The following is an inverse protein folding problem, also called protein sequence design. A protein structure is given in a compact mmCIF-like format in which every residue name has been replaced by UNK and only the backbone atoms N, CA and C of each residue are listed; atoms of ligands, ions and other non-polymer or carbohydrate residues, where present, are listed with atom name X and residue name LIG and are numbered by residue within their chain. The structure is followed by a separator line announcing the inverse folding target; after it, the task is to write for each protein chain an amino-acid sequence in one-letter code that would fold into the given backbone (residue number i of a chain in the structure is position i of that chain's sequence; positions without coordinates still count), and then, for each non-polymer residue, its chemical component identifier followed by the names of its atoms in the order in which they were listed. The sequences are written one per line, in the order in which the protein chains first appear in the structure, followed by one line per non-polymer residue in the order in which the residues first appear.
data_IF_581020843845
#
_entry.id   IF_581020843845
#
_cell.length_a   1.000
_cell.length_b   1.000
_cell.length_c   1.000
_cell.angle_alpha   90.00
_cell.angle_beta   90.00
_cell.angle_gamma   90.00
#
_symmetry.space_group_name_H-M   'P 1'
#
loop_
_entity.id
_entity.type
_entity.pdbx_description
1 polymer ?
#
# COMPACT_ATOMS: atom_id res chain seq x y z
N UNK A 1 -5.03 -24.06 2.75
CA UNK A 1 -4.37 -23.51 3.51
C UNK A 1 -4.54 -21.63 3.68
N UNK A 2 -5.35 -21.12 4.68
CA UNK A 2 -6.40 -19.71 4.60
C UNK A 2 -5.37 -18.84 4.71
N UNK A 3 -5.54 -18.17 3.69
CA UNK A 3 -4.54 -16.76 3.03
C UNK A 3 -4.92 -15.63 4.56
N UNK A 4 -3.88 -15.41 4.98
CA UNK A 4 -3.98 -14.65 6.37
C UNK A 4 -4.06 -13.11 5.83
N UNK A 5 -4.27 -12.19 5.29
CA UNK A 5 -4.08 -11.18 4.98
C UNK A 5 -5.17 -10.49 4.91
N UNK A 6 -6.59 -10.84 4.73
CA UNK A 6 -7.71 -10.35 4.62
C UNK A 6 -8.53 -10.19 5.80
N UNK A 7 -9.66 -9.02 6.71
CA UNK A 7 -10.13 -8.50 7.50
C UNK A 7 -11.70 -9.52 6.82
N UNK A 8 -11.42 -11.01 7.56
CA UNK A 8 -13.29 -11.20 7.81
C UNK A 8 -13.99 -10.68 8.60
N UNK A 9 -14.23 -9.24 8.76
CA UNK A 9 -15.35 -8.49 9.36
C UNK A 9 -16.16 -8.62 7.79
N UNK A 10 -17.55 -8.54 8.03
CA UNK A 10 -18.55 -8.04 6.89
C UNK A 10 -18.20 -6.65 6.58
N UNK A 11 -18.17 -6.21 4.74
CA UNK A 11 -18.14 -5.21 4.52
C UNK A 11 -18.78 -4.31 4.58
N UNK A 12 -19.90 -4.68 4.95
CA UNK A 12 -21.13 -3.00 5.37
C UNK A 12 -21.47 -3.57 6.57
N UNK A 13 -20.99 -4.54 7.33
CA UNK A 13 -21.77 -3.88 9.15
C UNK A 13 -20.77 -4.41 9.94
N UNK A 14 -19.50 -4.39 9.66
CA UNK A 14 -18.37 -4.97 10.33
C UNK A 14 -18.41 -6.21 11.40
N UNK A 15 -19.63 -6.83 11.29
CA UNK A 15 -19.94 -8.48 12.47
C UNK A 15 -18.85 -9.17 11.71
N UNK A 16 -18.88 -9.76 12.45
CA UNK A 16 -18.14 -11.01 12.29
C UNK A 16 -18.97 -13.00 12.33
N UNK A 17 -18.77 -13.59 12.27
CA UNK A 17 -18.26 -14.26 10.91
C UNK A 17 -18.50 -13.50 9.35
N UNK A 18 -17.37 -13.15 8.62
CA UNK A 18 -18.20 -12.76 6.91
C UNK A 18 -17.44 -14.10 5.94
N UNK A 19 -18.65 -14.14 5.26
CA UNK A 19 -18.36 -15.31 4.24
C UNK A 19 -17.68 -14.13 2.82
N UNK A 20 -16.70 -15.00 2.00
CA UNK A 20 -16.26 -14.13 1.05
C UNK A 20 -17.02 -14.13 -0.05
N UNK A 21 -17.12 -12.86 -1.05
CA UNK A 21 -18.07 -13.23 -2.00
C UNK A 21 -18.18 -13.95 -3.15
N UNK A 22 -19.29 -15.05 -3.63
CA UNK A 22 -18.71 -15.99 -4.25
C UNK A 22 -17.81 -15.44 -5.77
N UNK A 23 -18.23 -14.88 -6.24
CA UNK A 23 -17.26 -14.39 -7.33
C UNK A 23 -15.85 -13.42 -7.47
N UNK A 24 -16.36 -12.58 -7.20
CA UNK A 24 -14.76 -12.03 -6.88
C UNK A 24 -13.88 -12.42 -6.03
N UNK A 25 -14.02 -13.05 -4.40
CA UNK A 25 -13.50 -13.93 -3.47
C UNK A 25 -12.72 -12.59 -2.46
N UNK A 26 -13.07 -11.62 -3.37
CA UNK A 26 -12.20 -10.02 -2.29
C UNK A 26 -13.06 -9.46 -1.67
N UNK A 27 -14.18 -9.08 -1.24
CA UNK A 27 -15.25 -8.86 -0.46
C UNK A 27 -15.72 -9.83 0.69
N UNK A 28 -16.13 -9.47 1.70
CA UNK A 28 -16.39 -10.34 2.28
C UNK A 28 -18.07 -10.00 3.35
N UNK A 29 -18.71 -10.65 3.46
CA UNK A 29 -20.55 -10.45 3.87
C UNK A 29 -20.46 -11.52 5.00
N UNK A 30 -21.21 -10.97 6.02
CA UNK A 30 -21.82 -12.08 6.95
C UNK A 30 -23.06 -12.36 6.66
N UNK A 31 -24.18 -12.01 5.43
CA UNK A 31 -25.18 -12.44 5.03
C UNK A 31 -25.77 -11.93 3.56
N UNK A 32 -26.25 -12.48 2.81
CA UNK A 32 -26.57 -12.03 1.31
C UNK A 32 -27.44 -10.80 1.72
N UNK A 33 -27.85 -10.04 2.77
CA UNK A 33 -28.43 -8.82 2.69
C UNK A 33 -27.19 -7.82 2.80
N UNK A 34 -26.59 -7.81 3.62
CA UNK A 34 -25.19 -7.27 4.09
C UNK A 34 -24.57 -7.21 2.21
N UNK A 35 -24.75 -8.14 1.92
CA UNK A 35 -24.36 -8.01 0.07
C UNK A 35 -24.84 -7.46 -0.77
N UNK A 36 -25.97 -7.58 -0.35
CA UNK A 36 -27.14 -6.89 -2.05
C UNK A 36 -27.49 -5.02 -1.49
N UNK A 37 -26.82 -4.71 -0.06
CA UNK A 37 -27.00 -3.49 0.30
C UNK A 37 -25.45 -3.26 -0.21
N UNK A 38 -24.45 -3.69 -0.20
CA UNK A 38 -23.24 -3.08 -1.11
C UNK A 38 -23.71 -3.36 -2.49
N UNK A 39 -24.38 -3.60 -2.92
CA UNK A 39 -23.99 -4.39 -4.29
C UNK A 39 -24.10 -3.10 -5.19
N UNK A 40 -25.00 -2.12 -4.74
CA UNK A 40 -24.66 -0.75 -5.80
C UNK A 40 -22.97 -0.24 -6.28
N UNK A 41 -22.09 0.10 -5.02
CA UNK A 41 -20.82 0.09 -4.98
C UNK A 41 -20.41 -1.07 -5.10
N UNK A 42 -20.22 -2.51 -4.66
CA UNK A 42 -19.41 -3.60 -4.94
C UNK A 42 -19.21 -4.04 -6.57
N UNK A 43 -20.77 -4.04 -7.04
CA UNK A 43 -20.70 -4.06 -9.04
C UNK A 43 -19.70 -3.63 -9.49
N UNK A 44 -19.43 -2.58 -8.97
CA UNK A 44 -18.33 -1.53 -10.10
C UNK A 44 -17.40 -2.41 -10.12
N UNK A 45 -16.89 -3.13 -9.08
CA UNK A 45 -15.34 -3.95 -8.98
C UNK A 45 -15.51 -5.28 -8.78
N UNK A 46 -16.94 -6.00 -8.67
CA UNK A 46 -17.18 -7.51 -8.62
C UNK A 46 -15.92 -7.97 -9.83
N UNK A 47 -15.18 -8.63 -9.87
CA UNK A 47 -15.07 -9.33 -11.20
C UNK A 47 -15.57 -10.10 -12.41
N UNK A 48 -17.15 -9.55 -12.19
CA UNK A 48 -18.37 -10.19 -13.28
C UNK A 48 -18.93 -9.30 -13.95
N UNK A 49 -18.35 -8.43 -15.05
CA UNK A 49 -18.41 -7.67 -15.52
C UNK A 49 -17.80 -7.43 -16.95
N UNK A 50 -17.42 -8.31 -17.25
CA UNK A 50 -16.38 -8.10 -18.90
C UNK A 50 -15.34 -7.92 -18.75
N UNK A 51 -14.43 -8.85 -17.55
CA UNK A 51 -12.99 -9.05 -18.14
C UNK A 51 -12.97 -10.27 -19.28
N UNK A 52 -12.02 -9.70 -20.28
CA UNK A 52 -11.72 -11.15 -21.62
C UNK A 52 -11.65 -12.11 -20.83
N UNK A 53 -11.71 -13.21 -21.81
CA UNK A 53 -11.48 -14.62 -21.14
C UNK A 53 -9.91 -15.33 -20.52
N UNK A 54 -10.36 -15.58 -19.60
CA UNK A 54 -9.11 -16.02 -18.90
C UNK A 54 -8.28 -16.39 -19.62
N UNK A 55 -7.19 -16.05 -19.82
CA UNK A 55 -6.09 -16.59 -20.56
C UNK A 55 -5.97 -17.64 -20.62
N UNK A 56 -5.94 -19.07 -21.35
CA UNK A 56 -5.93 -19.90 -20.91
C UNK A 56 -4.66 -20.25 -19.69
N UNK A 57 -5.35 -20.91 -18.31
CA UNK A 57 -4.41 -21.22 -17.58
C UNK A 57 -2.77 -21.37 -17.85
N UNK A 58 -1.53 -20.09 -17.73
CA UNK A 58 -0.51 -20.87 -17.76
C UNK A 58 -0.28 -22.07 -16.91
N UNK A 59 0.67 -22.90 -17.18
CA UNK A 59 1.16 -23.81 -16.47
C UNK A 59 1.69 -22.69 -14.80
N UNK A 60 1.85 -23.64 -13.93
CA UNK A 60 2.38 -23.21 -12.36
C UNK A 60 2.83 -21.70 -12.36
N UNK A 61 1.88 -20.76 -12.24
CA UNK A 61 1.79 -19.31 -11.59
C UNK A 61 2.20 -19.62 -10.49
N UNK A 62 3.34 -18.79 -9.82
CA UNK A 62 3.72 -18.13 -8.64
C UNK A 62 3.59 -17.30 -8.04
N UNK A 63 2.67 -17.82 -6.69
CA UNK A 63 1.76 -17.35 -5.97
C UNK A 63 2.31 -15.80 -5.36
N UNK A 64 3.49 -16.22 -4.97
CA UNK A 64 3.85 -15.50 -3.87
C UNK A 64 5.41 -15.98 -4.22
N UNK A 65 6.36 -14.52 -4.29
CA UNK A 65 7.90 -14.56 -4.91
C UNK A 65 7.98 -13.46 -3.38
N UNK A 66 8.92 -14.64 -2.27
CA UNK A 66 9.82 -13.30 -2.08
C UNK A 66 11.58 -13.13 -2.05
N UNK A 67 11.60 -12.20 -2.50
CA UNK A 67 12.84 -11.40 -2.77
C UNK A 67 13.75 -10.93 -2.30
N UNK A 68 13.55 -10.77 -0.53
CA UNK A 68 14.16 -9.91 0.25
C UNK A 68 15.65 -10.00 0.64
N UNK A 69 15.97 -11.29 0.42
CA UNK A 69 17.85 -11.51 0.51
C UNK A 69 18.43 -10.63 -0.65
N UNK A 70 17.57 -10.86 -2.13
CA UNK A 70 18.11 -10.67 -3.37
C UNK A 70 17.83 -8.93 -3.47
N UNK A 71 17.00 -8.69 -2.74
CA UNK A 71 17.05 -7.01 -3.24
C UNK A 71 17.81 -6.17 -2.04
N UNK A 72 18.11 -6.62 -1.03
CA UNK A 72 18.84 -5.89 -0.11
C UNK A 72 20.28 -6.19 -0.48
N UNK A 73 20.84 -7.08 -1.37
CA UNK A 73 21.95 -7.44 -2.17
C UNK A 73 22.44 -6.51 -3.37
N UNK A 74 23.82 -6.22 -2.99
CA UNK A 74 24.61 -5.22 -4.27
C UNK A 74 24.28 -5.82 -5.30
N UNK A 75 24.97 -4.99 -6.64
CA UNK A 75 24.66 -5.51 -7.91
C UNK A 75 25.36 -6.41 -8.37
N UNK A 76 26.41 -7.04 -7.82
CA UNK A 76 27.31 -7.61 -7.87
C UNK A 76 27.44 -9.01 -7.01
N UNK A 77 26.36 -8.52 -6.02
CA UNK A 77 25.73 -9.87 -4.97
C UNK A 77 24.63 -10.81 -5.64
N UNK A 78 24.73 -12.17 -5.36
CA UNK A 78 23.58 -13.16 -5.96
C UNK A 78 23.39 -13.05 -6.96
N UNK A 79 24.60 -13.09 -8.11
CA UNK A 79 24.23 -12.70 -9.48
C UNK A 79 23.39 -14.16 -10.27
N UNK A 80 23.66 -15.19 -9.91
CA UNK A 80 23.41 -16.24 -9.85
C UNK A 80 21.56 -16.58 -10.15
N UNK A 81 21.41 -15.96 -8.37
CA UNK A 81 20.21 -16.20 -8.34
C UNK A 81 19.45 -15.21 -8.60
N UNK A 82 20.18 -13.88 -8.70
CA UNK A 82 18.89 -12.73 -9.15
C UNK A 82 18.67 -13.02 -11.02
N UNK A 83 19.54 -13.83 -11.60
CA UNK A 83 19.10 -14.29 -13.00
C UNK A 83 18.17 -15.34 -12.71
N UNK A 84 18.13 -16.10 -11.92
CA UNK A 84 16.92 -17.31 -11.73
C UNK A 84 15.84 -16.74 -11.78
N UNK A 85 15.85 -15.81 -10.32
CA UNK A 85 14.26 -15.33 -10.61
C UNK A 85 13.96 -14.95 -11.44
N UNK A 86 14.59 -13.64 -12.07
CA UNK A 86 14.06 -13.32 -13.51
C UNK A 86 13.74 -14.39 -14.19
N UNK A 87 14.11 -15.67 -14.83
CA UNK A 87 13.73 -16.32 -15.33
C UNK A 87 12.64 -16.91 -15.05
N UNK A 88 12.59 -17.04 -13.75
CA UNK A 88 11.05 -17.81 -13.38
C UNK A 88 10.23 -17.28 -13.44
N UNK A 89 9.84 -15.93 -12.98
CA UNK A 89 9.29 -14.64 -13.05
C UNK A 89 8.66 -14.57 -14.31
N UNK A 90 9.46 -14.54 -15.73
CA UNK A 90 9.59 -14.58 -17.03
C UNK A 90 8.89 -15.85 -17.67
N UNK A 91 9.22 -16.92 -17.24
CA UNK A 91 8.41 -18.10 -17.54
C UNK A 91 7.21 -18.53 -16.93
N UNK A 92 7.21 -18.43 -15.63
CA UNK A 92 5.95 -18.82 -14.50
C UNK A 92 5.05 -17.36 -14.59
N UNK A 93 5.86 -16.50 -14.13
CA UNK A 93 5.31 -15.28 -13.66
C UNK A 93 4.84 -14.87 -12.27
N UNK A 94 4.32 -13.92 -11.06
CA UNK A 94 4.38 -13.82 -10.00
C UNK A 94 3.18 -12.75 -9.96
N UNK A 95 2.34 -12.98 -8.86
CA UNK A 95 1.07 -12.65 -8.44
C UNK A 95 1.35 -11.78 -7.59
N UNK A 96 2.47 -12.06 -6.74
CA UNK A 96 3.11 -11.56 -5.21
C UNK A 96 4.46 -11.09 -5.20
N UNK A 97 4.90 -10.04 -4.93
CA UNK A 97 6.36 -9.78 -4.47
C UNK A 97 6.30 -8.64 -3.62
N UNK A 98 6.92 -9.25 -2.59
CA UNK A 98 7.13 -8.95 -0.79
C UNK A 98 8.29 -9.36 -0.35
N UNK A 99 9.36 -8.73 0.42
CA UNK A 99 9.45 -6.97 0.34
C UNK A 99 10.12 -6.81 -0.82
N UNK A 100 9.89 -5.59 -1.41
CA UNK A 100 11.56 -5.35 -2.66
C UNK A 100 11.48 -4.16 -1.97
N UNK A 101 12.90 -4.25 -2.13
CA UNK A 101 14.15 -2.67 -1.55
C UNK A 101 14.80 -2.17 -3.27
N UNK A 102 14.01 -1.26 -3.48
CA UNK A 102 14.67 -0.76 -4.70
C UNK A 102 16.17 -0.13 -4.84
N UNK A 103 16.61 0.33 -4.02
CA UNK A 103 18.21 1.30 -3.44
C UNK A 103 19.24 0.87 -3.74
N UNK A 104 19.18 -0.88 -3.73
CA UNK A 104 20.44 -1.60 -3.60
C UNK A 104 20.51 -1.98 -5.06
N UNK A 105 19.90 -2.17 -5.52
CA UNK A 105 20.72 -2.91 -7.02
C UNK A 105 18.71 -2.31 -7.87
N UNK A 106 19.02 -0.89 -8.10
CA UNK A 106 17.64 -0.51 -8.65
C UNK A 106 17.77 -1.01 -10.04
N UNK A 107 18.79 -1.06 -11.14
CA UNK A 107 18.85 -1.69 -12.38
C UNK A 107 17.88 -3.16 -12.35
N UNK A 108 18.33 -4.11 -11.22
CA UNK A 108 17.88 -5.66 -11.22
C UNK A 108 16.27 -5.57 -10.56
N UNK A 109 15.81 -4.57 -9.68
CA UNK A 109 14.27 -4.41 -9.58
C UNK A 109 13.82 -3.87 -10.48
N UNK A 110 13.75 -2.77 -11.30
CA UNK A 110 13.22 -2.40 -12.42
C UNK A 110 13.03 -3.41 -13.61
N UNK A 111 13.86 -4.40 -13.48
CA UNK A 111 13.98 -5.31 -14.33
C UNK A 111 12.61 -6.38 -14.09
N UNK A 112 12.86 -6.49 -12.66
CA UNK A 112 12.05 -8.06 -11.91
C UNK A 112 10.73 -6.73 -12.15
N UNK A 113 10.27 -6.38 -11.88
CA UNK A 113 8.99 -5.66 -11.57
C UNK A 113 8.66 -5.60 -13.07
N UNK A 114 9.25 -5.28 -14.00
CA UNK A 114 9.15 -5.50 -15.41
C UNK A 114 8.89 -6.65 -16.03
N UNK A 115 9.24 -7.74 -15.50
CA UNK A 115 9.10 -9.15 -16.06
C UNK A 115 7.70 -9.57 -15.29
N UNK A 116 6.99 -9.35 -14.24
CA UNK A 116 6.36 -9.33 -12.91
C UNK A 116 4.99 -8.84 -13.53
N UNK A 117 5.22 -7.67 -14.07
CA UNK A 117 3.71 -6.35 -14.51
C UNK A 117 2.54 -7.34 -14.93
N UNK A 118 2.81 -8.49 -15.78
CA UNK A 118 1.57 -8.84 -16.71
C UNK A 118 0.41 -9.35 -15.43
N UNK A 119 1.24 -9.98 -14.57
CA UNK A 119 0.50 -11.05 -13.32
C UNK A 119 0.59 -10.21 -12.20
N UNK A 120 1.59 -9.26 -11.47
CA UNK A 120 1.69 -8.88 -10.33
C UNK A 120 0.71 -8.22 -9.98
N UNK A 121 -0.21 -8.39 -9.14
CA UNK A 121 -1.70 -8.04 -8.47
C UNK A 121 -1.04 -7.71 -7.03
N UNK A 122 -0.30 -8.01 -6.16
CA UNK A 122 0.24 -7.39 -4.84
C UNK A 122 1.96 -7.10 -4.75
N UNK A 123 2.19 -5.71 -4.38
CA UNK A 123 3.03 -5.50 -4.39
C UNK A 123 3.51 -4.62 -3.00
N UNK A 124 4.83 -4.80 -2.29
CA UNK A 124 4.96 -4.03 -1.32
C UNK A 124 6.90 -3.36 -1.55
N UNK A 125 6.54 -1.99 -2.20
CA UNK A 125 8.27 -1.83 -2.74
C UNK A 125 8.74 -0.75 -1.87
N UNK A 126 10.31 -0.76 -1.38
CA UNK A 126 10.58 0.06 -0.54
C UNK A 126 11.39 1.16 -0.96
N UNK A 127 11.71 2.16 -0.51
CA UNK A 127 12.70 3.45 -1.41
C UNK A 127 12.41 3.30 -2.80
N UNK A 128 11.53 3.05 -3.37
CA UNK A 128 11.21 3.40 -5.17
C UNK A 128 11.79 4.65 -5.74
N UNK A 129 12.96 4.33 -6.37
CA UNK A 129 13.70 5.54 -7.29
C UNK A 129 12.35 5.99 -8.11
N UNK A 130 13.26 6.96 -9.10
CA UNK A 130 12.12 7.74 -9.95
C UNK A 130 11.45 6.79 -11.40
N UNK A 131 12.53 5.78 -11.62
CA UNK A 131 12.53 5.11 -12.59
C UNK A 131 11.02 3.59 -11.92
N UNK A 132 11.09 3.21 -10.80
CA UNK A 132 10.37 2.59 -10.26
C UNK A 132 9.12 2.96 -10.04
N UNK A 133 9.01 4.47 -9.97
CA UNK A 133 7.90 5.19 -9.54
C UNK A 133 6.71 5.15 -10.55
N UNK A 134 7.83 5.68 -12.17
CA UNK A 134 7.02 5.74 -12.85
C UNK A 134 6.42 4.48 -13.53
N UNK A 135 6.89 3.21 -13.49
CA UNK A 135 6.80 1.81 -13.71
C UNK A 135 5.19 1.67 -12.94
N UNK A 136 4.91 2.07 -11.74
CA UNK A 136 4.13 1.61 -11.27
C UNK A 136 2.24 1.94 -11.74
N UNK A 137 2.22 3.49 -12.69
CA UNK A 137 0.59 2.81 -13.49
C UNK A 137 0.90 1.80 -14.52
N UNK A 138 1.67 1.20 -14.61
CA UNK A 138 1.54 0.26 -16.20
C UNK A 138 1.78 -1.16 -15.64
N UNK A 139 1.25 -1.18 -14.34
CA UNK A 139 0.93 -2.64 -13.43
C UNK A 139 -0.88 -2.99 -13.46
N UNK A 140 -1.02 -2.81 -14.78
CA UNK A 140 -2.56 -2.82 -14.58
C UNK A 140 -3.17 -4.27 -14.10
N UNK A 141 -2.88 -5.51 -13.62
CA UNK A 141 -3.57 -6.17 -12.78
C UNK A 141 -3.13 -5.73 -10.94
N UNK A 142 -2.58 -4.69 -10.75
CA UNK A 142 -2.26 -4.48 -9.59
C UNK A 142 -3.26 -3.80 -8.49
N UNK A 143 -3.75 -4.84 -7.27
CA UNK A 143 -4.57 -4.57 -6.46
C UNK A 143 -4.30 -4.34 -5.09
N UNK A 144 -3.25 -4.27 -4.84
CA UNK A 144 -2.64 -4.31 -3.77
C UNK A 144 -1.23 -3.69 -3.73
N UNK A 145 -1.20 -1.89 -2.90
CA UNK A 145 0.29 -1.63 -2.98
C UNK A 145 0.37 -0.98 -1.59
N UNK A 146 1.57 -1.52 -1.27
CA UNK A 146 2.52 -0.74 -0.02
C UNK A 146 3.49 -0.38 -0.48
N UNK A 147 3.57 1.10 -0.35
CA UNK A 147 4.77 1.85 -0.94
C UNK A 147 5.85 2.33 0.73
N UNK A 148 6.84 2.19 0.80
CA UNK A 148 7.36 2.43 2.02
C UNK A 148 8.56 3.21 1.86
N UNK A 149 8.80 4.08 2.00
CA UNK A 149 9.79 5.39 1.86
C UNK A 149 11.02 5.31 3.56
N UNK A 150 12.27 5.27 3.18
CA UNK A 150 13.22 5.23 3.98
C UNK A 150 13.37 6.72 4.08
N UNK A 151 13.03 7.25 5.33
CA UNK A 151 13.31 8.70 5.41
C UNK A 151 15.09 8.68 5.67
N UNK A 152 15.86 9.27 4.77
CA UNK A 152 17.52 9.45 5.10
C UNK A 152 17.79 9.88 6.75
N UNK A 153 16.82 10.70 7.31
CA UNK A 153 17.40 11.13 8.48
C UNK A 153 18.23 10.88 9.31
N UNK A 154 18.82 9.81 9.08
CA UNK A 154 20.01 8.70 9.75
C UNK A 154 21.08 8.63 9.21
N UNK A 155 21.47 8.77 7.89
CA UNK A 155 22.76 8.50 7.49
C UNK A 155 23.55 9.53 7.65
N UNK A 156 23.02 10.81 8.60
CA UNK A 156 23.78 11.76 9.10
C UNK A 156 24.90 12.25 7.61
N UNK A 157 24.61 11.91 6.31
CA UNK A 157 25.10 12.66 5.43
C UNK A 157 24.31 14.37 4.78
N UNK A 158 24.97 14.95 5.24
CA UNK A 158 24.24 16.59 4.70
C UNK A 158 24.55 17.11 3.56
N UNK A 159 24.10 15.40 2.42
CA UNK A 159 23.90 15.62 1.05
C UNK A 159 23.50 14.67 0.27
N UNK A 160 23.05 14.06 1.36
CA UNK A 160 21.50 12.88 0.42
C UNK A 160 20.65 13.90 0.06
N UNK A 161 20.55 14.22 -1.42
CA UNK A 161 19.60 14.70 -2.33
C UNK A 161 18.05 13.91 -2.20
N UNK A 162 17.45 14.80 -1.45
CA UNK A 162 16.10 14.11 -0.95
C UNK A 162 15.45 13.02 -2.48
N UNK A 163 15.04 12.01 -2.66
CA UNK A 163 14.78 11.71 -3.80
C UNK A 163 13.74 12.41 -4.44
N UNK A 164 13.95 13.24 -5.27
CA UNK A 164 12.53 13.55 -5.64
C UNK A 164 11.65 12.66 -6.81
N UNK A 165 10.84 11.78 -6.23
CA UNK A 165 10.32 11.42 -6.47
C UNK A 165 9.27 12.17 -7.86
N UNK A 166 9.45 12.45 -9.00
CA UNK A 166 8.18 13.01 -9.85
C UNK A 166 6.31 12.89 -10.14
N UNK A 167 5.95 13.41 -10.09
CA UNK A 167 4.37 13.50 -10.83
C UNK A 167 4.12 12.35 -11.64
N UNK A 168 3.39 11.19 -11.17
CA UNK A 168 3.21 10.10 -12.19
C UNK A 168 2.57 11.03 -13.35
N UNK A 169 2.80 10.40 -14.76
CA UNK A 169 2.07 10.53 -15.87
C UNK A 169 0.72 10.52 -15.65
N UNK A 170 0.32 11.17 -16.50
CA UNK A 170 -1.22 11.35 -16.34
C UNK A 170 -1.58 10.06 -17.16
N UNK A 171 -3.03 9.18 -16.47
CA UNK A 171 -3.46 7.92 -17.35
C UNK A 171 -3.99 8.23 -19.23
N UNK A 172 -3.82 7.62 -19.63
CA UNK A 172 -4.08 7.49 -20.61
C UNK A 172 -5.60 7.27 -20.67
N UNK A 173 -6.70 7.89 -20.93
CA UNK A 173 -8.12 7.91 -21.34
C UNK A 173 -8.38 6.36 -21.83
N UNK A 174 -7.40 5.87 -23.06
CA UNK A 174 -8.21 4.55 -23.59
C UNK A 174 -7.49 3.05 -22.66
N UNK A 175 -6.36 3.75 -22.01
CA UNK A 175 -6.30 2.72 -20.66
C UNK A 175 -7.39 2.70 -19.94
N UNK A 176 -7.98 1.37 -19.48
CA UNK A 176 -8.70 0.46 -18.77
C UNK A 176 -8.05 1.49 -17.12
N UNK A 177 -8.41 2.23 -16.13
CA UNK A 177 -7.86 2.18 -15.20
C UNK A 177 -7.65 1.37 -14.19
N UNK A 178 -6.37 1.33 -13.86
CA UNK A 178 -5.66 0.28 -12.53
C UNK A 178 -6.53 0.76 -11.78
N UNK A 179 -7.29 -0.91 -11.14
CA UNK A 179 -7.89 -1.19 -9.89
C UNK A 179 -7.25 -1.44 -9.25
N UNK A 180 -6.35 -0.38 -8.10
CA UNK A 180 -5.75 -0.62 -6.98
C UNK A 180 -7.04 -0.20 -6.35
N UNK A 181 -7.42 -1.38 -4.75
CA UNK A 181 -8.28 -1.53 -4.44
C UNK A 181 -7.66 -0.87 -2.89
N UNK A 182 -6.41 -1.50 -2.26
CA UNK A 182 -5.61 -1.01 -1.43
C UNK A 182 -4.50 -0.53 -1.52
N UNK A 183 -4.35 0.23 -0.27
CA UNK A 183 -2.52 1.35 -0.26
C UNK A 183 -2.61 1.66 1.12
N UNK A 184 -1.07 1.23 1.69
CA UNK A 184 -0.41 1.50 2.67
C UNK A 184 0.94 2.75 1.65
N UNK A 185 0.97 3.69 2.24
CA UNK A 185 1.59 4.70 2.12
C UNK A 185 2.09 5.83 3.49
N UNK A 186 3.81 5.22 3.12
CA UNK A 186 4.59 6.17 4.04
C UNK A 186 5.58 6.90 3.33
N UNK A 187 5.32 7.83 2.71
CA UNK A 187 5.68 8.35 1.27
C UNK A 187 5.91 10.35 2.09
N UNK A 188 6.46 11.00 0.92
CA UNK A 188 6.46 12.51 1.26
C UNK A 188 4.92 13.13 0.55
N UNK A 189 4.72 14.09 0.74
CA UNK A 189 3.37 15.00 0.56
C UNK A 189 2.85 14.49 -0.72
N UNK A 190 3.07 15.35 -1.57
CA UNK A 190 3.06 15.28 -2.49
C UNK A 190 3.05 14.20 -3.93
N UNK A 191 3.92 13.70 -3.68
CA UNK A 191 3.81 11.74 -3.90
C UNK A 191 3.06 10.79 -3.68
N UNK A 192 2.71 10.67 -1.97
CA UNK A 192 1.40 10.59 -1.35
C UNK A 192 0.35 11.37 -1.94
N UNK A 193 -0.10 12.06 -1.88
CA UNK A 193 -1.58 12.49 -2.36
C UNK A 193 -1.46 12.52 -4.47
N UNK A 194 -0.76 11.97 -4.75
CA UNK A 194 -0.31 11.78 -6.36
C UNK A 194 -0.97 10.15 -6.14
N UNK A 195 -0.51 9.58 -5.41
CA UNK A 195 -0.93 7.83 -5.93
C UNK A 195 -2.77 8.26 -5.36
N UNK A 196 -3.06 8.80 -4.11
CA UNK A 196 -4.17 8.90 -3.61
C UNK A 196 -5.51 9.06 -4.62
N UNK A 197 -4.92 10.66 -5.42
CA UNK A 197 -5.90 11.22 -6.05
C UNK A 197 -6.23 10.18 -7.34
N UNK A 198 -4.66 9.60 -7.56
CA UNK A 198 -4.72 8.56 -8.82
C UNK A 198 -5.87 7.47 -9.02
N UNK A 199 -5.68 7.32 -7.60
CA UNK A 199 -6.32 5.18 -7.53
C UNK A 199 -7.51 5.74 -6.40
N UNK A 200 -7.70 7.44 -6.04
CA UNK A 200 -9.03 7.49 -5.12
C UNK A 200 -10.74 6.87 -5.63
N UNK A 201 -10.72 6.58 -6.84
CA UNK A 201 -12.30 6.40 -7.15
C UNK A 201 -12.11 4.68 -7.07
N UNK A 202 -11.35 3.79 -6.86
CA UNK A 202 -10.87 2.65 -6.62
C UNK A 202 -10.61 2.26 -5.64
N UNK A 203 -9.70 2.95 -4.81
CA UNK A 203 -9.44 2.61 -3.47
C UNK A 203 -10.47 2.41 -1.95
N UNK A 204 -10.70 1.14 -1.68
CA UNK A 204 -11.41 0.40 -0.95
C UNK A 204 -10.78 0.80 0.78
N UNK A 205 -9.79 0.77 0.77
CA UNK A 205 -8.99 0.77 1.89
C UNK A 205 -7.54 1.63 1.54
N UNK A 206 -7.09 2.64 2.23
CA UNK A 206 -6.34 3.43 2.72
C UNK A 206 -5.34 3.36 4.00
N UNK A 207 -4.09 3.34 4.09
CA UNK A 207 -3.54 3.11 5.72
C UNK A 207 -2.41 4.10 4.66
N UNK A 208 -2.42 5.81 6.05
CA UNK A 208 -1.26 6.48 5.74
C UNK A 208 -0.70 6.61 7.39
N UNK A 209 0.91 6.56 6.81
CA UNK A 209 1.54 7.18 8.04
C UNK A 209 1.74 8.22 8.26
N UNK A 210 0.90 9.00 9.01
CA UNK A 210 0.77 10.16 9.70
C UNK A 210 0.88 10.66 11.38
N UNK A 211 1.62 11.21 12.16
CA UNK A 211 1.49 11.85 13.12
C UNK A 211 0.64 12.72 13.43
N UNK A 212 0.38 13.44 14.65
CA UNK A 212 -0.14 14.66 15.41
C UNK A 212 0.25 15.80 15.33
N UNK A 213 -0.18 16.74 16.05
CA UNK A 213 0.56 18.34 15.78
C UNK A 213 1.54 18.05 17.27
N UNK A 214 2.02 16.85 17.54
CA UNK A 214 2.26 17.00 19.00
C UNK A 214 4.10 17.29 18.43
N UNK A 215 4.58 17.91 19.91
CA UNK A 215 6.43 18.43 19.86
C UNK A 215 6.97 17.27 19.58
N UNK A 216 7.63 17.04 18.19
CA UNK A 216 7.91 15.67 17.88
C UNK A 216 9.32 15.47 18.92
N UNK A 217 9.93 14.14 19.67
CA UNK A 217 10.75 13.83 19.81
C UNK A 217 12.43 14.32 19.71
N UNK A 218 12.23 14.43 18.36
CA UNK A 218 13.22 14.78 17.13
C UNK A 218 13.07 15.64 16.35
N UNK A 219 14.11 16.77 16.45
CA UNK A 219 13.97 18.14 15.50
C UNK A 219 13.58 17.57 14.28
N UNK A 220 14.22 16.33 13.88
CA UNK A 220 14.28 15.52 12.12
C UNK A 220 12.94 14.96 12.01
N UNK A 221 11.92 15.10 12.90
CA UNK A 221 10.29 14.38 13.35
C UNK A 221 9.54 16.07 12.81
N UNK A 222 10.20 16.66 12.71
CA UNK A 222 9.16 17.70 12.21
C UNK A 222 8.36 18.08 10.64
N UNK A 223 6.84 18.67 10.78
CA UNK A 223 6.66 18.41 9.19
C UNK A 223 5.97 17.02 9.36
N UNK A 224 5.54 17.22 7.72
CA UNK A 224 5.36 15.68 7.40
C UNK A 224 5.73 14.53 6.62
N UNK A 225 6.01 13.02 7.33
CA UNK A 225 4.36 12.58 7.35
C UNK A 225 4.20 12.23 9.40
N UNK A 226 5.95 12.93 10.32
CA UNK A 226 5.74 12.88 10.92
C UNK A 226 4.68 13.19 12.15
N UNK A 227 4.42 15.17 11.90
CA UNK A 227 3.56 15.79 12.51
C UNK A 227 2.51 16.04 10.78
N UNK A 228 1.42 16.26 11.53
CA UNK A 228 -0.02 17.04 10.80
C UNK A 228 -1.22 16.96 11.56
N UNK A 229 -1.50 18.37 11.10
CA UNK A 229 -2.75 19.41 11.25
C UNK A 229 -4.05 18.43 11.43
N UNK A 230 -4.48 18.35 12.20
CA UNK A 230 -6.40 17.81 11.96
C UNK A 230 -6.67 18.34 10.55
N UNK A 231 -7.03 19.78 10.54
CA UNK A 231 -7.48 20.27 9.12
C UNK A 231 -6.60 20.16 8.13
N UNK A 232 -5.57 20.31 8.19
CA UNK A 232 -4.57 19.89 6.93
C UNK A 232 -4.56 18.42 6.31
N UNK A 233 -4.96 17.56 7.41
CA UNK A 233 -4.78 16.10 6.42
C UNK A 233 -6.16 15.85 6.34
N UNK A 234 -7.56 16.33 6.78
CA UNK A 234 -8.42 16.81 6.22
C UNK A 234 -8.67 17.29 4.93
N UNK A 235 -8.17 18.41 4.62
CA UNK A 235 -8.72 19.20 3.82
C UNK A 235 -7.69 18.66 2.22
N UNK A 236 -6.50 17.73 2.73
CA UNK A 236 -5.88 17.05 1.68
C UNK A 236 -6.69 15.98 1.16
N UNK A 237 -7.11 15.37 2.12
CA UNK A 237 -7.77 13.91 1.84
C UNK A 237 -9.50 14.44 0.99
N UNK A 238 -10.16 15.87 1.46
CA UNK A 238 -11.00 15.71 0.46
C UNK A 238 -10.67 15.99 -0.89
N UNK A 239 -9.44 16.48 -1.39
CA UNK A 239 -9.36 16.61 -2.68
C UNK A 239 -8.94 15.35 -3.85
N UNK A 240 -8.93 14.11 -2.85
CA UNK A 240 -8.40 12.81 -3.35
C UNK A 240 -9.39 11.87 -4.25
N UNK A 241 -10.96 12.64 -3.95
CA UNK A 241 -12.00 11.38 -4.61
C UNK A 241 -12.32 10.37 -4.24
N UNK A 242 -11.85 10.22 -2.66
CA UNK A 242 -12.18 8.61 -2.34
C UNK A 242 -13.36 8.08 -2.30
N UNK A 243 -14.21 8.36 -3.04
CA UNK A 243 -15.32 7.80 -3.46
C UNK A 243 -15.74 6.43 -2.74
N UNK A 244 -14.80 5.73 -3.09
CA UNK A 244 -15.24 4.05 -3.38
C UNK A 244 -14.31 3.45 -1.66
N UNK A 245 -13.85 4.79 -0.73
CA UNK A 245 -13.32 4.26 0.02
C UNK A 245 -14.13 3.71 1.57
N UNK A 246 -13.65 3.26 2.19
CA UNK A 246 -14.64 2.33 3.18
C UNK A 246 -13.87 2.61 4.76
N UNK A 247 -12.47 2.61 4.25
CA UNK A 247 -11.99 2.26 5.27
C UNK A 247 -10.56 2.88 5.17
N UNK A 248 -10.33 3.72 6.12
CA UNK A 248 -9.01 4.52 6.51
C UNK A 248 -8.06 4.40 7.81
N UNK A 249 -7.30 4.24 7.80
CA UNK A 249 -6.33 3.69 8.92
C UNK A 249 -5.36 4.87 8.66
N UNK A 250 -5.03 5.71 10.02
CA UNK A 250 -4.17 6.18 10.58
C UNK A 250 -2.67 5.49 11.10
N UNK A 251 -1.99 5.35 10.63
CA UNK A 251 -0.96 4.55 11.49
C UNK A 251 0.41 5.56 11.80
N UNK A 252 0.27 5.44 13.04
CA UNK A 252 1.10 5.70 13.98
C UNK A 252 2.37 4.54 14.96
N UNK A 253 3.06 3.88 14.26
CA UNK A 253 4.23 3.15 15.12
C UNK A 253 4.62 3.53 16.36
N UNK A 254 4.12 2.85 17.15
CA UNK A 254 4.15 3.26 18.99
C UNK A 254 5.68 3.32 19.52
N UNK A 255 6.21 2.08 18.95
CA UNK A 255 8.34 2.10 18.91
C UNK A 255 8.78 2.60 17.28
N UNK A 256 9.70 3.05 17.40
CA UNK A 256 10.95 3.19 15.85
C UNK A 256 10.71 1.61 15.47
N UNK A 257 9.74 1.36 14.08
CA UNK A 257 10.20 -0.25 13.54
C UNK A 257 11.39 0.76 13.07
N UNK A 258 12.23 -0.50 13.42
CA UNK A 258 13.96 -0.32 13.60
C UNK A 258 14.40 0.23 11.89
N UNK A 259 13.41 0.27 10.65
CA UNK A 259 13.32 0.67 9.51
C UNK A 259 12.71 2.19 9.32
N UNK A 260 11.62 2.58 9.89
CA UNK A 260 11.20 3.74 9.89
C UNK A 260 12.04 4.84 10.59
N UNK A 261 12.82 6.07 10.09
CA UNK A 261 13.64 6.79 10.84
C UNK A 261 11.92 7.87 11.57
N UNK A 262 12.48 8.01 12.94
CA UNK A 262 11.41 8.98 13.65
C UNK A 262 10.19 8.46 14.44
N UNK A 263 10.17 8.79 15.56
CA UNK A 263 8.87 8.71 16.08
C UNK A 263 7.74 9.45 15.52
N UNK A 264 6.84 8.87 15.28
CA UNK A 264 5.47 8.82 14.89
C UNK A 264 4.44 9.54 15.61
N UNK A 265 4.24 11.12 16.56
CA UNK A 265 3.98 11.89 17.28
C UNK A 265 2.38 10.64 17.74
N UNK A 266 2.02 10.35 18.53
CA UNK A 266 0.48 10.11 18.95
C UNK A 266 0.09 10.69 20.51
N UNK A 267 -0.31 11.85 20.25
CA UNK A 267 -1.21 13.06 21.08
C UNK A 267 -2.31 12.17 21.29
N UNK A 268 -3.16 11.50 22.03
CA UNK A 268 -4.34 11.35 22.18
C UNK A 268 -5.41 12.05 22.17
N UNK A 269 -5.52 13.02 22.48
CA UNK A 269 -6.36 14.50 21.89
C UNK A 269 -6.25 14.78 20.92
N UNK A 270 -5.17 14.98 20.60
CA UNK A 270 -4.81 15.34 18.95
C UNK A 270 -5.14 14.34 18.19
N UNK A 271 -4.97 12.90 18.05
CA UNK A 271 -5.81 11.97 17.75
C UNK A 271 -7.14 12.01 17.25
N UNK A 272 -7.50 11.75 18.61
CA UNK A 272 -9.20 12.40 18.66
C UNK A 272 -10.12 13.46 17.62
N UNK A 273 -9.23 14.70 17.72
CA UNK A 273 -9.48 15.52 16.80
C UNK A 273 -9.15 15.75 15.72
N UNK A 274 -7.96 15.31 15.07
CA UNK A 274 -7.53 14.58 13.57
C UNK A 274 -8.97 13.71 13.26
N UNK A 275 -8.64 12.56 13.84
CA UNK A 275 -10.16 10.96 13.26
C UNK A 275 -11.02 12.04 12.82
N UNK A 276 -11.64 13.15 14.24
CA UNK A 276 -13.18 14.12 14.15
C UNK A 276 -13.02 14.65 12.60
N UNK A 277 -11.71 15.69 12.54
CA UNK A 277 -11.63 16.56 10.75
C UNK A 277 -11.77 15.41 9.92
N UNK A 278 -11.20 14.06 9.99
CA UNK A 278 -11.07 13.35 9.12
C UNK A 278 -12.22 12.91 8.64
N UNK A 279 -13.29 12.42 9.85
CA UNK A 279 -14.58 12.11 9.63
C UNK A 279 -15.54 13.34 8.82
N UNK A 280 -15.33 14.43 9.72
CA UNK A 280 -16.03 15.40 8.54
C UNK A 280 -15.94 15.30 7.33
N UNK A 281 -14.33 15.73 6.95
CA UNK A 281 -14.09 15.82 5.54
C UNK A 281 -14.60 14.41 4.72
N UNK A 282 -14.66 13.54 5.14
CA UNK A 282 -15.10 12.14 4.53
C UNK A 282 -16.29 11.58 5.15
N UNK A 283 -17.54 12.12 4.99
CA UNK A 283 -18.57 11.27 5.70
C UNK A 283 -19.04 10.07 5.23
N UNK A 284 -18.71 9.58 3.94
CA UNK A 284 -19.01 8.57 3.50
C UNK A 284 -18.14 7.24 3.24
N UNK A 285 -17.20 7.79 4.49
CA UNK A 285 -16.06 6.74 5.28
C UNK A 285 -16.62 5.87 6.32
N UNK A 286 -16.93 5.28 6.26
CA UNK A 286 -17.58 4.45 7.61
C UNK A 286 -16.85 4.10 8.65
N UNK A 287 -15.64 3.78 8.23
CA UNK A 287 -14.26 3.18 9.18
C UNK A 287 -13.10 4.63 8.70
N UNK A 288 -12.69 5.33 10.03
CA UNK A 288 -11.84 6.10 10.40
C UNK A 288 -11.26 5.64 11.66
N UNK A 289 -9.94 5.39 11.24
CA UNK A 289 -9.54 4.17 12.75
C UNK A 289 -7.95 4.94 12.77
N UNK A 290 -7.49 5.04 13.87
CA UNK A 290 -5.83 5.51 14.62
C UNK A 290 -5.17 3.42 14.45
N UNK A 291 -4.85 3.68 13.96
CA UNK A 291 -3.82 2.23 13.83
C UNK A 291 -3.82 1.55 15.79
N UNK A 292 -3.07 2.75 16.49
CA UNK A 292 -2.59 2.85 18.09
C UNK A 292 -3.66 2.69 18.67
N UNK A 293 -4.85 3.45 19.05
CA UNK A 293 -6.11 3.51 19.71
C UNK A 293 -6.54 1.89 19.07
N UNK A 294 -6.91 2.13 17.81
CA UNK A 294 -7.75 0.58 17.68
C UNK A 294 -6.73 -0.62 17.57
N UNK A 295 -5.83 -0.74 18.14
CA UNK A 295 -4.49 -1.68 18.30
C UNK A 295 -5.07 -2.54 17.05
N UNK A 296 -4.98 -2.18 15.96
CA UNK A 296 -5.05 -2.66 14.51
C UNK A 296 -3.57 -2.91 14.12
N UNK A 297 -3.58 -4.65 14.14
CA UNK A 297 -2.18 -5.37 14.06
C UNK A 297 -1.45 -4.54 12.95
N UNK A 298 0.03 -4.59 13.26
CA UNK A 298 1.10 -4.35 12.10
C UNK A 298 1.24 -5.43 11.61
N UNK A 299 0.29 -6.16 10.76
CA UNK A 299 1.36 -6.60 9.04
C UNK A 299 1.92 -5.89 8.69
N UNK A 300 3.06 -6.12 9.35
CA UNK A 300 4.21 -5.93 8.61
C UNK A 300 4.73 -7.44 8.70
N UNK A 301 5.49 -7.98 7.69
CA UNK A 301 5.50 -9.61 7.74
C UNK A 301 6.66 -9.41 8.39
N UNK A 302 6.53 -10.39 9.08
CA UNK A 302 7.21 -10.99 10.25
C UNK A 302 8.43 -11.74 9.83
N UNK A 303 9.19 -10.85 8.73
CA UNK A 303 10.57 -11.47 8.32
C UNK A 303 11.17 -10.67 9.25
N UNK A 304 11.39 -11.57 10.15
CA UNK A 304 12.86 -11.52 11.31
C UNK A 304 13.85 -11.58 10.62
N UNK A 305 14.48 -9.72 10.74
CA UNK A 305 15.32 -9.49 9.92
C UNK A 305 16.48 -9.64 10.64
N UNK A 306 16.31 -10.45 12.66
CA UNK A 306 17.00 -10.48 13.46
C UNK A 306 16.90 -12.13 13.63
N UNK A 307 17.31 -13.25 12.98
CA UNK A 307 18.32 -14.19 13.85
C UNK A 307 18.24 -13.76 15.14
N UNK A 308 18.20 -14.06 16.34
CA UNK A 308 18.27 -14.11 17.71
C UNK A 308 20.03 -13.86 17.74
N UNK A 309 20.40 -12.61 18.11
CA UNK A 309 21.65 -12.14 18.40
C UNK A 309 21.50 -12.53 20.02
#
# INVERSE_FOLDING_TARGET
MANPGYSRACFNCSSQPAQACSRCRLDFYCSKNCQRGDWPRHRLFCRSAGEPPAVPEPMAEVDMMDVNDETMSGPMEHAAEKAEILSEVKQYGVRRLMPVYCDRDPAWVLKLLKAAAPLLEELDIWNASKQHWLLLPTLKRLLRLEVNYWFPVLSGQDGCDKPELPALPPLDPADSPTRLLWLRVCLPRDPMLDLVRRYGASLRELQIFVGTTGQPHSPLSRGWPWTCGAEDLADLLRQCNLSALRRLVLRRPHKPVMTLCGDFTHDEAQCAAQLSAVRRALPSVPQVLCGTCNQIEWKCFEYTIFGTF
#
